data_IF_614032350983
#
_entry.id   IF_614032350983
#
_cell.length_a   1.000
_cell.length_b   1.000
_cell.length_c   1.000
_cell.angle_alpha   90.00
_cell.angle_beta   90.00
_cell.angle_gamma   90.00
#
_symmetry.space_group_name_H-M   'P 1'
#
loop_
_entity.id
_entity.type
_entity.pdbx_description
1 polymer ?
#
# COMPACT_ATOMS: atom_id res chain seq x y z
N UNK A 1 -8.73 5.83 -12.00
CA UNK A 1 -7.51 4.60 -12.17
C UNK A 1 -5.92 5.52 -11.76
N UNK A 2 -5.85 7.06 -11.94
CA UNK A 2 -5.39 8.09 -11.58
C UNK A 2 -3.95 7.74 -10.25
N UNK A 3 -5.79 7.09 -9.60
CA UNK A 3 -4.83 7.39 -7.82
C UNK A 3 -3.63 6.19 -7.41
N UNK A 4 -4.20 5.22 -7.94
CA UNK A 4 -3.86 3.75 -7.71
C UNK A 4 -2.61 3.89 -8.24
N UNK A 5 -2.44 4.13 -9.80
CA UNK A 5 -0.95 4.14 -10.07
C UNK A 5 -0.11 5.27 -9.02
N UNK A 6 -0.39 6.33 -8.91
CA UNK A 6 0.12 6.95 -8.10
C UNK A 6 0.68 6.36 -6.40
N UNK A 7 -0.51 6.06 -6.45
CA UNK A 7 -0.24 5.09 -4.88
C UNK A 7 0.62 3.91 -4.50
N UNK A 8 0.54 3.23 -5.86
CA UNK A 8 1.42 2.05 -5.86
C UNK A 8 3.16 2.93 -6.16
N UNK A 9 3.34 3.53 -7.06
CA UNK A 9 4.79 4.03 -7.02
C UNK A 9 5.13 5.12 -6.21
N UNK A 10 3.83 5.86 -4.86
CA UNK A 10 4.47 6.21 -4.15
C UNK A 10 5.41 5.01 -2.83
N UNK A 11 4.59 3.83 -2.91
CA UNK A 11 5.09 2.69 -2.27
C UNK A 11 6.69 2.43 -2.61
N UNK A 12 6.90 2.23 -4.15
CA UNK A 12 8.17 1.95 -4.62
C UNK A 12 8.80 2.78 -4.21
N UNK A 13 8.98 3.99 -4.69
CA UNK A 13 9.61 5.48 -4.41
C UNK A 13 9.93 4.97 -2.76
N UNK A 14 9.30 5.01 -1.96
CA UNK A 14 9.26 4.64 -0.52
C UNK A 14 10.39 3.35 -0.65
N UNK A 15 10.04 2.20 -0.86
CA UNK A 15 10.98 0.78 -0.61
C UNK A 15 12.37 1.55 -1.17
N UNK A 16 12.62 1.66 -2.60
CA UNK A 16 13.65 2.42 -2.80
C UNK A 16 14.26 3.47 -1.71
N UNK A 17 14.05 4.35 -1.10
CA UNK A 17 14.57 5.24 -0.60
C UNK A 17 15.21 4.29 1.04
N UNK A 18 14.23 3.12 1.46
CA UNK A 18 14.63 2.17 2.62
C UNK A 18 15.80 1.31 1.93
N UNK A 19 15.74 1.00 1.01
CA UNK A 19 16.58 0.29 0.35
C UNK A 19 18.35 0.73 0.48
N UNK A 20 18.75 2.09 0.49
CA UNK A 20 19.95 2.89 0.45
C UNK A 20 20.58 3.12 -0.25
N UNK A 21 21.82 3.75 -0.86
CA UNK A 21 22.51 4.14 -1.83
C UNK A 21 23.13 2.67 -2.63
N UNK A 22 22.80 3.13 -4.06
CA UNK A 22 22.65 1.82 -4.88
C UNK A 22 21.71 0.32 -4.67
N UNK A 23 20.55 0.69 -4.96
CA UNK A 23 19.86 -0.40 -4.77
C UNK A 23 19.85 -1.45 -5.82
N UNK A 24 20.15 -2.87 -5.49
CA UNK A 24 19.68 -3.84 -5.81
C UNK A 24 18.27 -4.59 -5.92
N UNK A 25 17.66 -5.77 -6.13
CA UNK A 25 16.35 -6.12 -6.35
C UNK A 25 16.21 -6.50 -4.54
N UNK A 26 17.54 -7.51 -4.55
CA UNK A 26 17.33 -8.11 -3.04
C UNK A 26 17.31 -6.71 -1.91
N UNK A 27 18.33 -5.60 -2.28
CA UNK A 27 17.51 -4.44 -1.05
C UNK A 27 16.66 -3.78 -1.49
N UNK A 28 15.81 -3.82 -2.51
CA UNK A 28 14.78 -3.25 -2.55
C UNK A 28 13.51 -3.74 -1.64
N UNK A 29 13.77 -5.29 -1.69
CA UNK A 29 13.01 -6.21 -1.11
C UNK A 29 12.76 -6.30 0.32
N UNK A 30 14.54 -5.90 0.63
CA UNK A 30 14.37 -5.90 2.17
C UNK A 30 13.83 -4.36 2.81
N UNK A 31 13.83 -3.39 1.38
CA UNK A 31 13.19 -2.42 2.35
C UNK A 31 12.13 -2.39 2.40
N UNK A 32 11.28 -2.65 1.51
CA UNK A 32 9.82 -3.28 1.31
C UNK A 32 9.07 -3.07 2.69
N UNK A 33 10.05 -5.22 3.07
CA UNK A 33 10.32 -5.55 4.23
C UNK A 33 9.96 -4.95 5.31
N UNK A 34 10.67 -3.68 5.55
CA UNK A 34 10.98 -2.44 6.63
C UNK A 34 9.40 -2.12 7.00
N UNK A 35 8.38 -2.24 5.82
CA UNK A 35 7.14 -1.56 6.19
C UNK A 35 6.19 -2.52 6.86
N UNK A 36 6.13 -1.84 8.16
CA UNK A 36 5.21 -2.35 9.28
C UNK A 36 4.14 -1.29 9.41
N UNK A 37 3.56 -1.97 9.54
CA UNK A 37 1.64 -1.04 9.98
C UNK A 37 2.26 0.89 9.64
N UNK A 38 2.57 1.17 8.26
CA UNK A 38 2.84 2.07 7.80
C UNK A 38 1.99 2.89 7.30
N UNK A 39 2.02 3.91 7.78
CA UNK A 39 0.85 4.87 7.80
C UNK A 39 1.58 5.85 6.20
N UNK A 40 0.92 5.06 4.81
CA UNK A 40 1.69 6.19 3.51
C UNK A 40 0.66 7.39 3.21
N UNK A 41 -0.51 7.19 3.81
CA UNK A 41 -1.67 8.63 3.45
C UNK A 41 -2.15 8.34 2.21
N UNK A 42 -1.61 7.27 1.64
CA UNK A 42 -2.48 6.83 0.46
C UNK A 42 -3.18 5.43 0.18
N UNK A 43 -2.62 4.43 1.18
CA UNK A 43 -3.30 3.38 1.85
C UNK A 43 -3.80 3.06 2.90
N UNK A 44 -4.58 2.10 3.46
CA UNK A 44 -5.08 1.83 5.15
C UNK A 44 -3.11 1.60 5.17
N UNK A 45 -3.30 1.35 6.73
CA UNK A 45 -1.99 0.87 7.09
C UNK A 45 -1.80 -0.24 7.04
N UNK A 46 -0.73 -0.65 6.50
CA UNK A 46 -0.10 -1.79 5.85
C UNK A 46 1.36 -2.24 5.82
N UNK A 47 1.74 -3.28 6.02
CA UNK A 47 2.83 -4.33 6.35
C UNK A 47 3.32 -5.61 4.94
N UNK A 48 4.19 -4.98 4.76
CA UNK A 48 4.56 -5.93 4.38
C UNK A 48 6.28 -7.23 5.29
N UNK A 49 6.09 -8.35 4.63
CA UNK A 49 7.46 -9.64 5.58
C UNK A 49 7.60 -9.85 4.60
N UNK A 50 8.98 -10.81 5.16
CA UNK A 50 9.45 -12.14 4.32
C UNK A 50 8.59 -12.82 4.02
N UNK A 51 7.23 -13.31 3.99
CA UNK A 51 6.26 -14.42 3.77
C UNK A 51 5.12 -13.24 3.76
N UNK A 52 4.97 -12.60 3.76
CA UNK A 52 3.73 -11.89 3.30
C UNK A 52 4.17 -10.43 2.58
N UNK A 53 3.77 -10.36 0.92
CA UNK A 53 3.43 -8.92 0.20
C UNK A 53 2.05 -8.58 -0.19
N UNK A 54 1.06 -9.60 0.89
CA UNK A 54 0.02 -8.38 0.57
C UNK A 54 -0.31 -6.75 0.41
N UNK A 55 0.55 -6.75 1.90
CA UNK A 55 0.11 -5.20 2.33
C UNK A 55 -0.61 -4.75 2.97
N UNK A 56 -1.79 -4.64 2.08
CA UNK A 56 -2.97 -4.48 2.91
C UNK A 56 -4.25 -5.61 3.04
N UNK A 57 -4.67 -5.90 4.19
CA UNK A 57 -5.73 -6.54 4.58
C UNK A 57 -7.46 -6.14 4.77
N UNK A 58 -7.39 -4.68 4.50
CA UNK A 58 -8.70 -4.09 5.03
C UNK A 58 -9.35 -3.75 3.69
N UNK A 59 -10.48 -3.56 3.54
CA UNK A 59 -11.42 -2.99 2.60
C UNK A 59 -12.26 -1.81 3.01
N UNK A 60 -12.92 -1.13 2.10
CA UNK A 60 -14.39 -0.36 2.18
C UNK A 60 -15.41 -0.86 0.95
N UNK A 61 -16.59 -1.60 1.64
CA UNK A 61 -17.17 -1.50 0.62
C UNK A 61 -17.87 -0.36 0.11
N UNK A 62 -18.02 -0.40 -0.98
CA UNK A 62 -18.48 0.67 -2.09
C UNK A 62 -20.10 0.24 -2.85
N UNK A 63 -21.05 0.80 -2.73
CA UNK A 63 -22.60 0.82 -3.65
C UNK A 63 -22.64 2.17 -4.23
N UNK A 64 -22.86 1.55 -5.54
CA UNK A 64 -24.09 2.48 -6.77
C UNK A 64 -25.42 3.02 -6.24
N UNK A 65 -25.36 4.42 -5.82
CA UNK A 65 -26.36 4.55 -5.60
C UNK A 65 -26.44 5.99 -6.55
N UNK A 66 -27.45 6.34 -7.01
CA UNK A 66 -27.69 7.27 -7.69
C UNK A 66 -26.59 7.43 -9.34
N UNK A 67 -25.94 6.26 -9.25
CA UNK A 67 -24.63 6.72 -10.38
C UNK A 67 -23.50 7.06 -9.83
N UNK A 68 -23.18 7.37 -7.65
CA UNK A 68 -22.19 7.56 -7.50
C UNK A 68 -22.04 6.74 -6.46
N UNK A 69 -20.40 5.96 -5.91
CA UNK A 69 -20.01 5.49 -5.48
C UNK A 69 -20.46 6.00 -3.87
N UNK A 70 -20.86 5.55 -3.27
CA UNK A 70 -21.20 5.59 -1.23
C UNK A 70 -20.47 4.75 -1.00
N UNK A 71 -19.95 4.71 -0.05
CA UNK A 71 -19.11 4.00 1.28
C UNK A 71 -20.41 3.82 2.03
N UNK A 72 -20.62 2.10 2.26
CA UNK A 72 -21.69 1.98 3.08
C UNK A 72 -21.01 0.86 4.31
N UNK A 73 -19.33 1.14 4.51
CA UNK A 73 -18.83 0.20 5.32
C UNK A 73 -17.76 1.32 6.10
N UNK A 74 -17.42 1.40 6.89
CA UNK A 74 -15.71 1.68 7.43
C UNK A 74 -14.83 0.73 6.97
N UNK A 75 -13.30 0.64 7.17
CA UNK A 75 -12.64 -0.27 6.81
C UNK A 75 -12.58 -1.72 7.99
N UNK A 76 -12.73 -2.42 7.32
CA UNK A 76 -12.46 -3.59 7.84
C UNK A 76 -11.73 -5.03 7.01
N UNK A 77 -11.55 -5.76 8.00
CA UNK A 77 -10.97 -7.00 7.48
C UNK A 77 -11.39 -8.51 7.25
#
# INVERSE_FOLDING_TARGET
>A
YHYYGFATAYVLVEGLRRSGKYPTRERLMKGLETLNNWDSGVFPLFTYSRNDHAGVESVILLQLQGGKQVAITDWRN
#
